data_IF_021245393486
#
_entry.id   IF_021245393486
#
_cell.length_a   1.000
_cell.length_b   1.000
_cell.length_c   1.000
_cell.angle_alpha   90.00
_cell.angle_beta   90.00
_cell.angle_gamma   90.00
#
_symmetry.space_group_name_H-M   'P 1'
#
loop_
_entity.id
_entity.type
_entity.pdbx_description
1 polymer ?
#
# COMPACT_ATOMS: atom_id res chain seq x y z
N UNK A 1 -18.01 -18.01 23.94
CA UNK A 1 -18.73 -17.83 22.62
C UNK A 1 -18.42 -16.37 22.21
N UNK A 2 -19.19 -15.27 22.84
CA UNK A 2 -19.67 -13.85 22.79
C UNK A 2 -18.23 -13.47 21.73
N UNK A 3 -17.00 -13.72 22.65
CA UNK A 3 -15.88 -12.86 22.32
C UNK A 3 -15.63 -13.57 20.84
N UNK A 4 -15.66 -14.66 20.43
CA UNK A 4 -15.63 -15.05 19.29
C UNK A 4 -16.45 -15.20 18.04
N UNK A 5 -17.55 -14.79 18.36
CA UNK A 5 -18.65 -14.12 17.29
C UNK A 5 -18.15 -12.34 16.93
N UNK A 6 -17.94 -11.93 18.07
CA UNK A 6 -17.30 -10.54 17.89
C UNK A 6 -16.14 -10.42 16.91
N UNK A 7 -14.78 -11.17 17.26
CA UNK A 7 -13.96 -11.17 16.75
C UNK A 7 -13.94 -11.61 15.16
N UNK A 8 -14.82 -12.52 15.25
CA UNK A 8 -15.33 -12.83 13.17
C UNK A 8 -15.76 -11.99 12.65
N UNK A 9 -16.79 -11.27 13.21
CA UNK A 9 -17.57 -9.74 12.54
C UNK A 9 -16.83 -8.85 12.34
N UNK A 10 -15.75 -8.58 13.17
CA UNK A 10 -14.80 -7.27 12.89
C UNK A 10 -13.98 -7.73 12.14
N UNK A 11 -12.92 -8.89 11.71
CA UNK A 11 -12.28 -9.52 10.71
C UNK A 11 -12.93 -9.62 9.36
N UNK A 12 -14.44 -9.89 9.13
CA UNK A 12 -15.16 -9.84 8.15
C UNK A 12 -15.82 -8.31 7.73
N UNK A 13 -15.98 -7.59 8.41
CA UNK A 13 -16.07 -5.62 8.08
C UNK A 13 -14.68 -5.52 7.80
N UNK A 14 -13.52 -6.23 8.24
CA UNK A 14 -12.10 -5.30 7.72
C UNK A 14 -11.98 -5.88 6.19
N UNK A 15 -11.82 -7.59 5.83
CA UNK A 15 -12.24 -8.12 4.72
C UNK A 15 -12.86 -7.07 3.83
N UNK A 16 -14.23 -6.81 4.04
CA UNK A 16 -15.32 -6.46 2.92
C UNK A 16 -14.71 -4.95 2.42
N UNK A 17 -14.36 -3.90 3.64
CA UNK A 17 -13.67 -2.91 3.96
C UNK A 17 -12.33 -2.73 2.32
N UNK A 18 -11.78 -3.69 2.69
CA UNK A 18 -10.53 -4.00 2.11
C UNK A 18 -10.60 -4.31 0.38
N UNK A 19 -11.84 -4.91 0.67
CA UNK A 19 -11.88 -5.47 -0.99
C UNK A 19 -12.91 -3.71 -1.92
N UNK A 20 -13.55 -3.16 -0.97
CA UNK A 20 -14.10 -2.18 -1.69
C UNK A 20 -12.81 -1.35 -2.04
N UNK A 21 -11.99 -1.02 -1.40
CA UNK A 21 -10.71 -0.44 -1.66
C UNK A 21 -9.84 -0.93 -2.33
N UNK A 22 -10.06 -1.93 -2.83
CA UNK A 22 -8.64 -2.35 -3.55
C UNK A 22 -9.85 -2.25 -5.45
N UNK A 23 -11.23 -2.65 -5.10
CA UNK A 23 -12.13 -2.17 -5.97
C UNK A 23 -12.35 -0.73 -6.55
N UNK A 24 -11.94 0.37 -5.64
CA UNK A 24 -11.90 1.83 -6.19
C UNK A 24 -10.47 1.66 -6.74
N UNK A 25 -9.13 1.67 -6.08
CA UNK A 25 -7.94 1.91 -6.85
C UNK A 25 -7.99 0.77 -8.18
N UNK A 26 -8.53 -0.42 -8.50
CA UNK A 26 -8.26 -1.27 -9.66
C UNK A 26 -8.92 -0.18 -10.72
N UNK A 27 -10.04 0.23 -10.98
CA UNK A 27 -11.08 0.95 -11.18
C UNK A 27 -10.39 2.64 -12.21
N UNK A 28 -9.67 3.10 -10.66
CA UNK A 28 -9.07 4.62 -10.83
C UNK A 28 -7.54 3.98 -11.49
N UNK A 29 -6.99 2.92 -11.46
CA UNK A 29 -5.74 2.70 -12.03
C UNK A 29 -5.62 1.05 -12.97
N UNK A 30 -5.87 1.29 -13.86
CA UNK A 30 -6.62 -0.19 -14.56
C UNK A 30 -5.58 -0.82 -15.36
N UNK A 31 -4.47 0.01 -15.18
CA UNK A 31 -3.38 -0.75 -15.84
C UNK A 31 -2.21 -0.24 -14.87
N UNK A 32 -0.84 -1.03 -15.10
CA UNK A 32 0.34 -1.01 -14.03
C UNK A 32 0.68 0.47 -14.26
N UNK A 33 1.44 0.85 -13.22
CA UNK A 33 1.82 2.28 -13.57
C UNK A 33 1.65 3.57 -12.30
N UNK A 34 1.93 4.11 -12.37
CA UNK A 34 1.58 5.37 -11.25
C UNK A 34 0.49 6.18 -11.76
N UNK A 35 -0.30 7.29 -11.14
CA UNK A 35 -1.70 7.42 -11.11
C UNK A 35 -2.13 8.55 -10.50
N UNK A 36 -2.30 9.98 -10.94
CA UNK A 36 -2.30 11.03 -9.79
C UNK A 36 -3.74 12.00 -9.94
N UNK A 37 -4.58 10.65 -9.48
CA UNK A 37 -6.45 10.92 -9.91
C UNK A 37 -7.24 12.55 -9.80
N UNK A 38 -6.24 12.97 -8.39
CA UNK A 38 -6.34 14.16 -7.57
C UNK A 38 -5.34 14.75 -6.91
N UNK A 39 -5.42 16.13 -7.06
CA UNK A 39 -4.20 16.30 -5.79
C UNK A 39 -3.90 15.94 -4.77
N UNK A 40 -3.22 15.63 -4.35
CA UNK A 40 -2.65 14.85 -2.70
C UNK A 40 -2.54 13.03 -2.62
N UNK A 41 -3.30 12.72 -4.31
CA UNK A 41 -3.61 11.49 -4.24
C UNK A 41 -2.76 10.88 -5.12
N UNK A 42 -1.89 9.89 -4.78
CA UNK A 42 -0.81 8.59 -5.48
C UNK A 42 -1.70 7.15 -4.98
N UNK A 43 -1.71 7.02 -6.75
CA UNK A 43 -2.47 5.25 -7.10
C UNK A 43 -0.81 4.30 -7.84
N UNK A 44 -0.42 3.63 -7.28
CA UNK A 44 0.60 3.07 -8.30
C UNK A 44 -0.13 1.48 -7.95
N UNK A 45 0.21 1.07 -9.45
CA UNK A 45 -0.25 -1.01 -9.48
C UNK A 45 1.45 -1.53 -10.28
N UNK A 46 1.52 -2.84 -9.70
CA UNK A 46 2.21 -3.63 -10.50
C UNK A 46 1.81 -4.97 -10.05
N UNK A 47 1.72 -5.37 -11.42
CA UNK A 47 1.32 -6.69 -11.71
C UNK A 47 2.53 -7.96 -11.75
N UNK A 48 3.82 -7.48 -11.20
CA UNK A 48 4.59 -8.11 -10.75
C UNK A 48 5.84 -7.62 -10.00
N UNK A 49 6.05 -8.37 -9.17
CA UNK A 49 6.96 -8.34 -8.17
C UNK A 49 8.37 -7.58 -8.72
N UNK A 50 8.98 -6.96 -8.32
CA UNK A 50 10.10 -6.36 -8.81
C UNK A 50 11.61 -5.85 -8.44
N UNK A 51 12.54 -5.19 -9.47
CA UNK A 51 13.88 -4.60 -8.27
C UNK A 51 13.79 -3.32 -7.40
N UNK A 52 14.41 -3.23 -7.23
CA UNK A 52 14.15 -1.78 -5.91
C UNK A 52 14.53 -0.73 -7.08
N UNK A 53 13.38 0.05 -7.15
CA UNK A 53 13.52 1.61 -7.78
C UNK A 53 13.78 2.58 -7.03
N UNK A 54 14.66 3.19 -7.13
CA UNK A 54 15.52 4.68 -6.46
C UNK A 54 13.99 5.74 -6.78
N UNK A 55 13.76 6.59 -5.53
CA UNK A 55 12.69 8.27 -6.04
C UNK A 55 13.26 8.80 -4.56
N UNK A 56 12.17 9.81 -4.84
CA UNK A 56 12.29 10.99 -3.37
C UNK A 56 10.90 10.88 -3.32
N UNK A 57 10.89 10.81 -2.26
CA UNK A 57 9.18 10.39 -1.65
C UNK A 57 9.29 11.87 -0.57
N UNK A 58 8.27 12.61 -0.88
CA UNK A 58 7.77 13.48 0.24
C UNK A 58 7.19 12.95 1.26
N UNK A 59 6.50 14.30 2.43
CA UNK A 59 5.91 13.60 3.24
C UNK A 59 4.24 13.11 2.64
N UNK A 60 3.96 12.02 3.29
CA UNK A 60 3.27 11.04 2.96
C UNK A 60 2.39 9.87 3.90
N UNK A 61 1.35 9.77 3.77
CA UNK A 61 0.44 8.37 4.39
C UNK A 61 0.60 7.44 3.14
N UNK A 62 0.99 6.18 3.23
CA UNK A 62 1.40 5.03 2.22
C UNK A 62 0.48 4.02 2.77
N UNK A 63 -0.76 3.93 2.59
CA UNK A 63 -1.30 2.47 2.44
C UNK A 63 -1.04 1.65 1.26
N UNK A 64 -1.00 -0.02 1.39
CA UNK A 64 -1.35 -1.20 0.45
C UNK A 64 -2.44 -1.71 0.29
N UNK A 65 -3.87 -2.04 -0.42
CA UNK A 65 -5.05 -2.36 -0.64
C UNK A 65 -4.71 -3.99 -0.75
N UNK A 66 -3.20 -4.23 -1.73
CA UNK A 66 -3.34 -5.41 -1.96
C UNK A 66 -1.86 -5.79 -2.34
N UNK A 67 -1.29 -6.65 -1.64
CA UNK A 67 0.19 -7.12 -1.99
C UNK A 67 1.25 -6.73 -0.83
N UNK A 68 2.52 -6.27 -1.23
CA UNK A 68 3.05 -5.63 -0.14
C UNK A 68 4.27 -5.24 -0.71
N UNK A 69 5.00 -3.57 0.02
CA UNK A 69 6.05 -3.08 -0.72
C UNK A 69 6.98 -3.28 0.68
N UNK A 70 8.18 -3.04 -0.17
CA UNK A 70 9.56 -2.61 1.01
C UNK A 70 10.16 -1.73 0.73
N UNK A 71 10.58 -1.10 1.20
CA UNK A 71 11.65 0.68 1.27
C UNK A 71 12.73 0.64 2.36
N UNK A 72 13.86 1.04 1.26
CA UNK A 72 15.08 1.13 2.02
C UNK A 72 15.05 2.79 2.50
N UNK A 73 15.69 3.01 3.13
CA UNK A 73 16.02 4.18 3.24
C UNK A 73 17.25 4.97 4.23
N UNK A 74 18.72 5.16 4.43
CA UNK A 74 19.92 5.11 4.76
C UNK A 74 20.30 3.43 4.89
N UNK A 75 20.55 3.22 5.83
CA UNK A 75 20.79 1.69 6.89
C UNK A 75 19.37 1.19 7.00
N UNK A 76 18.35 1.90 6.65
CA UNK A 76 16.92 0.85 7.55
C UNK A 76 16.10 0.32 6.14
N UNK A 77 15.39 -0.26 6.74
CA UNK A 77 14.57 -1.77 5.38
C UNK A 77 12.93 -1.16 6.41
N UNK A 78 12.45 -0.93 5.96
CA UNK A 78 10.53 -1.03 6.35
C UNK A 78 9.64 -1.72 5.08
N UNK A 79 9.18 -2.80 5.71
CA UNK A 79 8.28 -3.61 4.56
C UNK A 79 6.81 -3.27 5.24
N UNK A 80 5.55 -2.86 4.52
CA UNK A 80 4.43 -2.97 4.59
C UNK A 80 3.46 -3.61 3.72
N UNK A 81 2.33 -3.82 4.08
CA UNK A 81 1.38 -4.53 3.90
C UNK A 81 -0.31 -4.13 3.88
N UNK A 82 -1.64 -4.71 3.39
CA UNK A 82 -2.83 -3.94 3.95
C UNK A 82 -2.87 -3.97 5.16
N UNK A 83 -2.28 -4.50 6.01
CA UNK A 83 -2.43 -4.15 7.36
C UNK A 83 -1.43 -3.42 8.33
N UNK A 84 -0.76 -2.66 7.02
CA UNK A 84 0.50 -1.71 7.67
C UNK A 84 0.62 -0.15 7.06
N UNK A 85 0.59 0.63 7.40
CA UNK A 85 0.89 1.77 6.38
C UNK A 85 2.55 2.19 7.13
N UNK A 86 2.89 3.29 6.21
CA UNK A 86 4.45 4.50 6.59
C UNK A 86 4.02 5.58 6.17
N UNK A 87 4.20 6.18 7.26
CA UNK A 87 4.48 7.81 7.12
C UNK A 87 5.80 8.29 6.93
N UNK A 88 5.64 9.21 5.80
CA UNK A 88 6.86 10.02 5.72
C UNK A 88 6.44 11.41 6.10
N UNK A 89 7.74 12.04 7.26
CA UNK A 89 7.22 13.38 7.38
C UNK A 89 7.62 14.83 6.74
N UNK A 90 9.23 14.13 6.28
CA UNK A 90 10.17 14.72 5.54
C UNK A 90 10.13 13.95 4.14
N UNK A 91 10.86 14.90 3.11
CA UNK A 91 11.20 14.67 1.95
C UNK A 91 12.64 14.11 1.84
N UNK A 92 13.06 12.38 1.33
CA UNK A 92 13.70 12.09 2.02
C UNK A 92 14.47 10.92 0.31
N UNK A 93 15.45 10.88 0.08
CA UNK A 93 15.57 9.81 -1.33
C UNK A 93 15.44 8.55 -0.47
N UNK A 94 14.58 7.32 -0.76
CA UNK A 94 14.38 6.04 -0.87
C UNK A 94 14.83 5.11 -2.09
N UNK A 95 14.96 3.72 -1.63
CA UNK A 95 14.88 2.85 -2.64
C UNK A 95 13.54 2.09 -2.66
N UNK A 96 12.44 1.51 -3.60
CA UNK A 96 11.42 0.79 -3.01
C UNK A 96 11.14 -0.28 -3.98
N UNK A 97 10.44 -1.13 -3.07
CA UNK A 97 10.40 -2.62 -4.51
C UNK A 97 8.76 -3.42 -4.02
N UNK A 98 8.21 -3.65 -5.15
CA UNK A 98 6.92 -4.18 -4.94
C UNK A 98 7.31 -6.20 -4.17
N UNK A 99 7.28 -6.07 -3.43
CA UNK A 99 7.54 -7.84 -3.21
C UNK A 99 6.31 -8.87 -3.18
N UNK A 100 5.26 -8.68 -3.11
CA UNK A 100 4.03 -9.02 -3.50
C UNK A 100 3.14 -8.42 -4.26
N UNK A 101 3.13 -8.56 -5.64
CA UNK A 101 2.21 -8.12 -6.64
C UNK A 101 1.07 -8.30 -6.34
N UNK A 102 -0.03 -8.15 -7.15
CA UNK A 102 -1.53 -8.58 -7.37
C UNK A 102 -1.90 -7.95 -8.39
#
# INVERSE_FOLDING_TARGET
MNGMLQSARLNQLEQCLREELVDRINRAAPTDGRFDPFDGIYLARSSVSGNPASAVMGPSLCVIAQGGKEMFFGEQRCQYDPYTYLLTTVELPVSTRVMQAS
#
